data_IF_474054327065
#
_entry.id   IF_474054327065
#
_cell.length_a   1.000
_cell.length_b   1.000
_cell.length_c   1.000
_cell.angle_alpha   90.00
_cell.angle_beta   90.00
_cell.angle_gamma   90.00
#
_symmetry.space_group_name_H-M   'P 1'
#
loop_
_entity.id
_entity.type
_entity.pdbx_description
1 polymer ?
#
# COMPACT_ATOMS: atom_id res chain seq x y z
N UNK A 1 -21.07 2.25 0.07
CA UNK A 1 -20.65 3.60 0.96
C UNK A 1 -19.39 4.01 0.65
N UNK A 2 -19.24 4.88 -0.02
CA UNK A 2 -17.73 5.48 -0.08
C UNK A 2 -16.81 5.27 1.27
N UNK A 3 -15.82 4.60 1.06
CA UNK A 3 -14.75 4.54 2.35
C UNK A 3 -13.95 5.74 2.28
N UNK A 4 -13.35 6.39 3.72
CA UNK A 4 -12.17 7.85 3.85
C UNK A 4 -11.13 7.47 3.07
N UNK A 5 -10.95 5.79 3.44
CA UNK A 5 -9.28 5.44 2.94
C UNK A 5 -9.32 4.49 2.07
N UNK A 6 -8.26 4.35 1.02
CA UNK A 6 -8.15 3.68 -0.25
C UNK A 6 -6.51 2.82 -0.30
N UNK A 7 -6.65 1.98 -0.10
CA UNK A 7 -5.15 1.25 -0.55
C UNK A 7 -5.24 0.91 -1.57
N UNK A 8 -4.00 1.09 -2.88
CA UNK A 8 -3.89 1.21 -4.09
C UNK A 8 -2.53 0.10 -4.04
N UNK A 9 -2.87 -1.29 -4.47
CA UNK A 9 -2.01 -2.59 -4.35
C UNK A 9 -1.77 -2.68 -5.83
N UNK A 10 -0.46 -1.93 -5.80
CA UNK A 10 -0.02 -2.30 -7.45
C UNK A 10 0.76 -3.64 -7.85
N UNK A 11 0.50 -4.29 -8.86
CA UNK A 11 1.29 -5.44 -8.91
C UNK A 11 0.65 -6.41 -10.18
N UNK A 12 0.98 -7.13 -11.03
CA UNK A 12 0.99 -7.86 -12.12
C UNK A 12 0.47 -9.30 -11.82
N UNK A 13 -0.72 -9.38 -13.24
CA UNK A 13 -0.51 -10.89 -12.91
C UNK A 13 0.08 -12.07 -13.15
N UNK A 14 -0.13 -13.71 -12.51
CA UNK A 14 0.85 -14.68 -12.19
C UNK A 14 0.90 -14.15 -10.59
N UNK A 15 1.54 -13.26 -10.28
CA UNK A 15 2.63 -13.33 -9.52
C UNK A 15 1.50 -13.66 -7.76
N UNK A 16 3.10 -14.41 -7.19
CA UNK A 16 2.88 -14.96 -6.03
C UNK A 16 2.46 -14.47 -5.35
N UNK A 17 3.74 -13.30 -4.83
CA UNK A 17 3.86 -12.50 -4.05
C UNK A 17 2.76 -11.20 -3.79
N UNK A 18 2.00 -10.99 -5.11
CA UNK A 18 1.12 -10.08 -5.28
C UNK A 18 -0.31 -10.71 -4.89
N UNK A 19 -0.68 -12.03 -4.91
CA UNK A 19 -1.54 -12.72 -4.75
C UNK A 19 -1.70 -13.14 -3.00
N UNK A 20 -0.55 -13.03 -2.29
CA UNK A 20 0.08 -13.35 -0.61
C UNK A 20 -0.15 -12.02 -0.28
N UNK A 21 0.14 -10.94 -0.75
CA UNK A 21 -0.37 -9.30 -0.29
C UNK A 21 -1.15 -8.92 0.04
N UNK A 22 -2.06 -9.56 -1.26
CA UNK A 22 -3.81 -9.29 -1.58
C UNK A 22 -4.52 -10.03 -0.60
N UNK A 23 -4.23 -11.44 -0.12
CA UNK A 23 -4.97 -12.30 0.26
C UNK A 23 -5.05 -11.87 2.27
N UNK A 24 -4.06 -10.70 2.46
CA UNK A 24 -3.47 -10.98 3.53
C UNK A 24 -4.06 -9.09 3.81
N UNK A 25 -4.58 -8.46 3.32
CA UNK A 25 -5.22 -7.18 2.61
C UNK A 25 -6.73 -7.71 2.74
N UNK A 26 -7.22 -8.58 2.30
CA UNK A 26 -8.37 -9.13 2.37
C UNK A 26 -9.19 -9.62 3.30
N UNK A 27 -8.29 -10.17 3.77
CA UNK A 27 -8.42 -11.13 5.40
C UNK A 27 -8.65 -10.00 6.57
N UNK A 28 -7.61 -9.34 6.56
CA UNK A 28 -7.30 -8.05 7.54
C UNK A 28 -8.72 -6.76 7.26
N UNK A 29 -8.92 -6.46 6.18
CA UNK A 29 -10.12 -5.60 5.96
C UNK A 29 -11.61 -6.10 6.14
N UNK A 30 -11.83 -7.89 6.34
CA UNK A 30 -13.17 -8.38 6.81
C UNK A 30 -13.02 -7.47 8.36
N UNK A 31 -12.26 -7.56 9.26
CA UNK A 31 -12.26 -7.07 10.37
C UNK A 31 -13.24 -5.51 10.84
N UNK A 32 -14.11 -5.61 11.44
CA UNK A 32 -14.81 -4.35 11.80
C UNK A 32 -14.57 -3.06 12.33
N UNK A 33 -12.81 -3.65 12.66
CA UNK A 33 -11.87 -2.22 13.05
C UNK A 33 -11.38 -1.56 11.81
N UNK A 34 -11.36 -2.29 10.83
CA UNK A 34 -10.49 -1.55 9.23
C UNK A 34 -11.87 -1.18 8.61
N UNK A 35 -13.13 -1.00 8.89
CA UNK A 35 -14.41 -0.89 8.10
C UNK A 35 -13.97 0.65 7.39
N UNK A 36 -12.96 1.75 7.47
CA UNK A 36 -13.06 2.58 7.12
C UNK A 36 -11.76 2.32 5.59
N UNK A 37 -11.45 1.80 5.40
CA UNK A 37 -10.39 0.81 4.33
C UNK A 37 -11.21 0.28 3.09
N UNK A 38 -10.96 0.49 2.05
CA UNK A 38 -11.11 -0.54 1.22
C UNK A 38 -10.36 -0.81 0.23
N UNK A 39 -9.93 -1.91 -0.71
CA UNK A 39 -8.96 -2.16 -1.59
C UNK A 39 -9.06 -1.65 -2.61
N UNK A 40 -8.25 -1.12 -3.69
CA UNK A 40 -8.29 -1.18 -5.30
C UNK A 40 -6.76 -1.79 -5.67
N UNK A 41 -6.91 -2.75 -6.40
CA UNK A 41 -5.73 -3.44 -7.50
C UNK A 41 -5.56 -2.86 -8.58
N UNK A 42 -4.12 -2.02 -8.69
CA UNK A 42 -3.78 -1.66 -10.15
C UNK A 42 -2.76 -2.70 -10.94
N UNK A 43 -3.54 -3.28 -11.95
CA UNK A 43 -2.31 -3.98 -12.63
C UNK A 43 -1.68 -3.27 -13.28
N UNK A 44 -0.42 -3.52 -13.42
CA UNK A 44 0.52 -2.75 -14.03
C UNK A 44 0.60 -3.23 -15.26
N UNK A 45 0.46 -4.16 -15.98
CA UNK A 45 0.35 -4.41 -17.27
C UNK A 45 -1.07 -4.08 -17.68
N UNK A 46 -2.19 -3.30 -17.20
CA UNK A 46 -2.82 -2.52 -18.18
C UNK A 46 -2.83 -0.70 -18.01
N UNK A 47 -3.38 -0.59 -19.10
CA UNK A 47 -3.24 1.04 -18.92
C UNK A 47 -3.85 1.80 -17.84
N UNK A 48 -4.72 1.46 -17.55
CA UNK A 48 -5.18 1.77 -16.02
C UNK A 48 -4.31 1.81 -15.24
N UNK A 49 -4.06 0.35 -14.98
CA UNK A 49 -3.16 0.45 -13.54
C UNK A 49 -1.48 1.09 -13.64
N UNK A 50 -0.83 1.17 -15.20
CA UNK A 50 0.12 1.86 -15.23
C UNK A 50 -0.03 3.51 -14.90
N UNK A 51 -1.16 4.23 -15.23
CA UNK A 51 -1.59 5.27 -15.03
C UNK A 51 -1.50 5.59 -13.23
N UNK A 52 -2.30 4.66 -12.71
CA UNK A 52 -2.51 4.97 -11.16
C UNK A 52 -0.68 4.95 -10.71
N UNK A 53 -0.36 3.82 -11.14
CA UNK A 53 1.27 3.55 -10.50
C UNK A 53 2.33 4.74 -11.16
N UNK A 54 2.11 5.22 -12.28
CA UNK A 54 2.84 6.39 -12.66
C UNK A 54 2.43 7.41 -12.12
N UNK A 55 1.24 7.68 -11.44
CA UNK A 55 0.79 9.06 -10.79
C UNK A 55 1.02 8.75 -9.24
N UNK A 56 1.44 7.66 -8.70
CA UNK A 56 1.97 7.10 -7.27
C UNK A 56 3.30 7.87 -7.23
N UNK A 57 4.04 8.33 -7.84
CA UNK A 57 5.36 8.63 -7.99
C UNK A 57 6.87 8.21 -7.02
N UNK A 58 5.93 7.58 -6.25
CA UNK A 58 6.64 6.92 -4.71
C UNK A 58 7.38 5.44 -5.01
N UNK A 59 7.05 4.91 -6.16
CA UNK A 59 6.82 3.09 -5.99
C UNK A 59 8.22 3.03 -7.17
N UNK A 60 8.90 2.10 -6.36
CA UNK A 60 9.96 1.45 -7.39
C UNK A 60 9.31 0.71 -8.18
N UNK A 61 9.44 0.33 -9.41
CA UNK A 61 9.13 -0.42 -10.51
C UNK A 61 9.83 -2.17 -10.09
N UNK A 62 10.84 -2.03 -9.61
CA UNK A 62 11.38 -3.51 -9.24
C UNK A 62 11.35 -3.93 -7.94
N UNK A 63 10.39 -3.26 -7.10
CA UNK A 63 9.63 -3.79 -6.14
C UNK A 63 8.53 -4.12 -5.96
N UNK A 64 7.30 -4.02 -6.95
CA UNK A 64 6.06 -4.96 -6.63
C UNK A 64 6.25 -5.98 -6.51
N UNK A 65 5.62 -6.78 -5.38
CA UNK A 65 4.11 -5.57 -5.06
C UNK A 65 4.21 -4.99 -4.42
N UNK A 66 3.37 -3.96 -4.28
CA UNK A 66 3.66 -2.36 -3.41
C UNK A 66 2.02 -2.03 -2.93
N UNK A 67 1.97 -1.21 -1.85
CA UNK A 67 0.38 -0.78 -1.46
C UNK A 67 0.99 0.47 -1.10
N UNK A 68 -0.15 1.33 -1.58
CA UNK A 68 -0.08 3.13 -1.12
C UNK A 68 -2.00 3.42 -0.62
N UNK A 69 -1.39 3.52 0.85
CA UNK A 69 -2.63 4.00 1.39
C UNK A 69 -3.27 5.94 0.47
N UNK A 70 -4.41 6.16 0.29
CA UNK A 70 -4.99 7.03 -0.27
C UNK A 70 -6.15 7.85 0.89
N UNK A 71 -6.67 9.08 1.06
CA UNK A 71 -7.14 9.44 1.67
C UNK A 71 -8.35 10.01 0.80
N UNK A 72 -9.38 9.93 0.89
CA UNK A 72 -10.47 10.59 0.23
C UNK A 72 -10.67 12.06 0.22
N UNK A 73 -10.44 13.00 0.25
CA UNK A 73 -10.38 14.68 0.04
C UNK A 73 -12.08 15.09 -0.13
N UNK A 74 -12.70 15.96 0.90
CA UNK A 74 -14.18 15.99 1.16
C UNK A 74 -14.53 16.43 -0.38
N UNK A 75 -14.04 17.96 -0.55
CA UNK A 75 -14.51 18.18 -1.43
C UNK A 75 -14.48 17.75 -3.09
N UNK A 76 -13.41 17.34 -3.70
CA UNK A 76 -13.28 16.93 -4.63
C UNK A 76 -13.86 15.55 -5.05
N UNK A 77 -13.53 14.41 -3.73
CA UNK A 77 -14.43 13.08 -3.88
C UNK A 77 -12.57 12.46 -3.92
N UNK A 78 -11.80 13.53 -4.65
CA UNK A 78 -10.15 12.30 -4.64
C UNK A 78 -9.72 12.05 -3.90
N UNK A 79 -9.05 10.63 -4.33
CA UNK A 79 -7.72 10.06 -2.84
C UNK A 79 -6.96 10.00 -3.07
N UNK A 80 -6.20 11.06 -2.33
CA UNK A 80 -4.61 11.57 -2.26
C UNK A 80 -3.60 10.77 -1.47
N UNK A 81 -2.45 10.35 -1.94
CA UNK A 81 -1.40 10.35 -1.06
C UNK A 81 -1.58 10.52 -0.04
N UNK A 82 -1.81 9.47 1.80
CA UNK A 82 -1.60 10.27 2.65
C UNK A 82 0.41 9.96 3.37
N UNK A 83 0.52 11.08 3.60
CA UNK A 83 1.83 11.42 3.83
C UNK A 83 2.40 11.50 4.96
N UNK A 84 3.49 10.41 5.43
CA UNK A 84 3.92 9.79 6.75
C UNK A 84 4.01 11.16 7.47
N UNK A 85 4.11 10.58 8.37
CA UNK A 85 4.31 11.87 9.56
C UNK A 85 5.93 11.79 10.47
N UNK A 86 6.68 10.93 9.97
CA UNK A 86 7.68 11.05 10.41
C UNK A 86 8.88 10.04 9.64
N UNK A 87 9.55 11.10 8.49
CA UNK A 87 9.94 10.15 7.25
C UNK A 87 11.62 10.12 7.98
N UNK A 88 11.27 9.03 9.06
CA UNK A 88 13.10 8.83 9.93
C UNK A 88 13.69 7.76 8.24
N UNK A 89 14.80 7.74 8.64
CA UNK A 89 15.88 6.76 7.94
C UNK A 89 15.70 5.50 7.71
N UNK A 90 14.80 4.71 8.63
CA UNK A 90 14.72 3.66 9.14
C UNK A 90 13.76 3.39 9.91
N UNK A 91 12.78 2.14 9.60
CA UNK A 91 11.71 2.07 9.96
C UNK A 91 12.19 0.65 10.74
N UNK A 92 11.82 0.60 12.28
CA UNK A 92 12.62 -1.05 13.07
C UNK A 92 11.01 -1.99 12.59
N UNK A 93 9.93 -1.64 11.97
CA UNK A 93 8.99 -3.05 11.68
C UNK A 93 8.92 -3.17 10.18
N UNK A 94 9.21 -2.07 9.40
CA UNK A 94 8.83 -2.08 7.67
C UNK A 94 10.40 -1.66 7.16
N UNK A 95 11.50 -1.25 7.69
CA UNK A 95 12.49 -1.29 7.01
C UNK A 95 12.74 -0.58 5.93
N UNK A 96 13.31 -1.16 5.04
CA UNK A 96 13.32 -0.99 3.55
C UNK A 96 12.13 -0.90 2.49
N UNK A 97 11.07 -1.25 3.00
CA UNK A 97 10.09 -1.37 2.42
C UNK A 97 8.87 -0.67 2.37
N UNK A 98 9.49 0.44 3.60
CA UNK A 98 8.36 1.77 3.92
C UNK A 98 9.04 2.55 2.62
N UNK A 99 7.58 3.45 2.00
CA UNK A 99 7.29 4.35 1.57
C UNK A 99 8.08 5.63 1.78
N UNK A 100 8.82 6.15 2.95
CA UNK A 100 8.92 7.01 3.51
C UNK A 100 8.38 8.41 3.90
N UNK A 101 8.22 9.00 2.21
CA UNK A 101 7.43 10.31 2.03
C UNK A 101 5.99 9.96 2.16
N UNK A 102 5.01 8.95 1.80
CA UNK A 102 3.80 8.41 2.10
C UNK A 102 3.76 6.97 2.56
N UNK A 103 2.41 7.34 3.34
CA UNK A 103 2.02 5.85 3.92
C UNK A 103 1.45 4.61 3.02
N UNK A 104 2.88 3.89 3.34
CA UNK A 104 2.79 2.82 1.93
C UNK A 104 3.61 1.82 2.25
N UNK A 105 3.81 0.63 1.40
CA UNK A 105 4.85 -0.21 1.92
C UNK A 105 5.46 -0.72 -0.04
N UNK A 106 6.81 -1.32 -0.01
CA UNK A 106 7.10 -1.76 -1.21
C UNK A 106 7.93 -2.77 -0.79
N UNK A 107 7.36 -3.97 -1.91
CA UNK A 107 8.57 -5.27 -1.93
C UNK A 107 9.78 -5.07 -1.57
N UNK A 108 10.83 -5.44 -0.20
CA UNK A 108 11.73 -5.10 -0.11
C UNK A 108 12.83 -7.21 -0.55
N UNK A 109 13.10 -7.07 -1.99
CA UNK A 109 13.92 -8.61 -2.34
C UNK A 109 15.03 -8.29 -2.01
N UNK A 110 16.14 -7.66 -1.18
CA UNK A 110 16.95 -7.92 -0.08
C UNK A 110 17.08 -9.34 0.51
N UNK A 111 18.36 -9.96 0.66
CA UNK A 111 17.81 -10.93 1.86
C UNK A 111 17.68 -11.13 3.57
N UNK A 112 17.37 -9.71 3.48
CA UNK A 112 16.70 -9.37 4.82
C UNK A 112 15.14 -9.64 4.55
N UNK A 113 14.63 -8.95 3.36
CA UNK A 113 13.29 -7.95 3.86
C UNK A 113 12.58 -9.56 2.96
N UNK A 114 13.27 -10.43 1.97
CA UNK A 114 12.80 -11.89 1.34
C UNK A 114 11.47 -11.73 0.57
N UNK A 115 11.30 -10.96 0.18
CA UNK A 115 9.98 -10.21 -0.56
C UNK A 115 8.82 -10.07 -0.09
N UNK A 116 8.69 -10.16 1.08
CA UNK A 116 7.58 -10.25 1.93
C UNK A 116 6.94 -9.48 2.91
N UNK A 117 5.54 -8.86 2.63
CA UNK A 117 5.06 -7.68 3.01
C UNK A 117 4.27 -8.28 4.30
N UNK A 118 4.54 -8.16 5.62
CA UNK A 118 3.86 -9.22 6.27
C UNK A 118 2.49 -8.63 7.32
N UNK A 119 1.70 -9.43 7.65
CA UNK A 119 0.85 -8.63 8.28
C UNK A 119 1.12 -7.14 9.07
N UNK A 120 1.75 -7.75 9.82
CA UNK A 120 2.42 -6.77 11.28
C UNK A 120 2.40 -5.08 10.48
N UNK A 121 3.66 -5.02 9.54
CA UNK A 121 3.92 -4.44 8.73
C UNK A 121 2.74 -3.69 7.81
N UNK A 122 1.86 -4.37 7.74
CA UNK A 122 0.53 -3.87 7.07
C UNK A 122 -0.24 -3.18 8.05
N UNK A 123 -0.44 -3.36 8.98
CA UNK A 123 -1.48 -2.88 10.15
C UNK A 123 -0.91 -1.93 10.75
N UNK A 124 0.81 -1.80 11.11
CA UNK A 124 1.69 -0.85 11.26
C UNK A 124 1.30 0.22 10.74
N UNK A 125 0.97 0.37 9.34
CA UNK A 125 1.06 1.24 8.01
C UNK A 125 -0.23 2.58 8.26
N UNK A 126 -1.43 0.92 8.39
CA UNK A 126 -3.07 1.47 8.65
C UNK A 126 -3.44 1.71 9.64
N UNK A 127 -2.59 1.68 10.48
CA UNK A 127 -2.26 2.59 11.74
C UNK A 127 -1.63 4.22 11.45
N UNK A 128 -0.80 4.01 10.83
CA UNK A 128 -0.29 5.05 10.69
C UNK A 128 -1.56 6.18 10.01
N UNK A 129 -1.83 5.86 9.08
CA UNK A 129 -2.69 6.33 8.12
C UNK A 129 -3.86 7.56 8.46
N UNK A 130 -4.48 6.76 10.00
CA UNK A 130 -5.67 6.79 10.72
C UNK A 130 -5.21 8.21 11.63
N UNK A 131 -3.80 8.00 12.41
CA UNK A 131 -3.09 8.48 13.33
C UNK A 131 -3.20 10.00 13.05
#
# INVERSE_FOLDING_TARGET
>A
MTKPYKIKVFGKPGCAKCKTLNQRLDKLLTQEEWSDFEKEYCDVETVEGLVAFASAECINPQRIPAMLVTRREEHTGRYDPVPTRDPKPMDEICGKSRLYQYVGLQTDYTPAGKGIISPKMITTVLNEARS
#
